data_IF_200756968332
#
_entry.id   IF_200756968332
#
_cell.length_a   1.000
_cell.length_b   1.000
_cell.length_c   1.000
_cell.angle_alpha   90.00
_cell.angle_beta   90.00
_cell.angle_gamma   90.00
#
_symmetry.space_group_name_H-M   'P 1'
#
loop_
_entity.id
_entity.type
_entity.pdbx_description
1 polymer ?
#
# COMPACT_ATOMS: atom_id res chain seq x y z
N UNK A 1 3.66 9.13 10.00
CA UNK A 1 3.09 8.73 8.94
C UNK A 1 4.64 7.78 8.44
N UNK A 2 4.58 6.39 8.57
CA UNK A 2 6.37 5.50 7.70
C UNK A 2 6.55 6.23 6.41
N UNK A 3 8.06 5.80 6.40
CA UNK A 3 8.13 6.77 4.78
C UNK A 3 8.23 5.50 3.70
N UNK A 4 8.05 4.18 4.18
CA UNK A 4 7.81 3.17 2.96
C UNK A 4 6.20 3.57 2.64
N UNK A 5 5.17 4.37 3.24
CA UNK A 5 3.69 4.31 3.10
C UNK A 5 3.70 6.11 2.04
N UNK A 6 5.11 6.42 2.39
CA UNK A 6 5.15 8.21 1.99
C UNK A 6 5.28 7.50 0.07
N UNK A 7 6.22 6.60 0.15
CA UNK A 7 6.55 6.52 -1.44
C UNK A 7 5.22 6.23 -2.51
N UNK A 8 4.22 5.36 -1.51
CA UNK A 8 3.38 4.69 -2.27
C UNK A 8 2.31 5.92 -2.87
N UNK A 9 2.58 7.38 -1.98
CA UNK A 9 1.59 8.08 -2.21
C UNK A 9 2.07 9.46 -3.30
N UNK A 10 3.62 9.08 -3.53
CA UNK A 10 4.17 9.96 -4.65
C UNK A 10 4.13 9.24 -5.69
N UNK A 11 4.25 8.03 -5.36
CA UNK A 11 3.98 7.28 -7.02
C UNK A 11 2.16 7.14 -7.52
N UNK A 12 1.51 6.90 -6.45
CA UNK A 12 0.11 7.60 -6.84
C UNK A 12 -0.29 8.75 -7.62
N UNK A 13 0.27 9.55 -6.64
CA UNK A 13 0.48 11.23 -7.92
C UNK A 13 0.84 11.00 -9.03
N UNK A 14 2.32 10.58 -9.11
CA UNK A 14 2.87 10.70 -10.13
C UNK A 14 2.13 9.62 -11.25
N UNK A 15 1.72 8.57 -11.19
CA UNK A 15 1.29 7.55 -11.92
C UNK A 15 -0.42 7.61 -12.40
N UNK A 16 -0.75 8.62 -12.03
CA UNK A 16 -2.40 8.97 -11.82
C UNK A 16 -3.38 7.60 -11.21
N UNK A 17 -2.70 6.93 -9.94
CA UNK A 17 -3.20 5.57 -9.39
C UNK A 17 -4.17 5.68 -8.76
N UNK A 18 -5.17 5.20 -8.75
CA UNK A 18 -6.23 5.10 -7.51
C UNK A 18 -5.94 4.56 -6.44
N UNK A 19 -6.56 4.79 -4.80
CA UNK A 19 -6.23 4.39 -3.61
C UNK A 19 -6.40 2.79 -4.10
N UNK A 20 -7.37 2.27 -4.88
CA UNK A 20 -7.66 0.71 -5.22
C UNK A 20 -6.61 0.23 -6.20
N UNK A 21 -5.93 0.83 -7.17
CA UNK A 21 -4.98 0.48 -8.00
C UNK A 21 -3.83 0.57 -6.91
N UNK A 22 -3.03 1.41 -6.10
CA UNK A 22 -2.57 1.74 -5.15
C UNK A 22 -2.24 -0.16 -4.08
N UNK A 23 -3.41 0.14 -3.92
CA UNK A 23 -3.68 -1.43 -2.87
C UNK A 23 -3.48 -2.65 -3.98
N UNK A 24 -3.99 -2.91 -5.03
CA UNK A 24 -3.74 -3.99 -5.88
C UNK A 24 -2.01 -4.36 -6.15
N UNK A 25 -1.58 -3.29 -6.78
CA UNK A 25 0.17 -2.90 -6.91
C UNK A 25 0.79 -4.18 -4.97
N UNK A 26 0.45 -3.16 -4.39
CA UNK A 26 1.06 -3.60 -2.88
C UNK A 26 0.64 -5.37 -2.77
N UNK A 27 -0.79 -5.70 -3.08
CA UNK A 27 -0.57 -7.00 -2.61
C UNK A 27 -0.16 -7.71 -3.76
N UNK A 28 0.15 -7.79 -4.69
CA UNK A 28 0.99 -8.37 -6.14
C UNK A 28 2.28 -8.00 -5.86
N UNK A 29 3.00 -7.25 -5.02
CA UNK A 29 3.97 -7.42 -4.54
C UNK A 29 4.85 -6.93 -5.31
N UNK A 30 4.44 -5.42 -6.09
CA UNK A 30 5.02 -4.55 -6.53
C UNK A 30 5.69 -3.44 -5.59
N UNK A 31 6.66 -2.84 -6.21
CA UNK A 31 7.66 -1.71 -5.57
C UNK A 31 7.41 -0.27 -6.00
N UNK A 32 7.10 0.63 -5.34
CA UNK A 32 6.37 1.67 -5.86
C UNK A 32 7.79 2.57 -6.34
N UNK A 33 9.11 2.30 -6.12
CA UNK A 33 10.13 2.85 -6.64
C UNK A 33 10.06 2.44 -8.70
N UNK A 34 9.81 1.00 -8.48
CA UNK A 34 9.82 0.67 -10.15
C UNK A 34 9.00 0.84 -11.17
N UNK A 35 7.57 1.47 -10.13
CA UNK A 35 6.49 1.51 -11.40
C UNK A 35 6.95 2.78 -12.31
N UNK A 36 7.84 3.76 -12.06
CA UNK A 36 8.11 4.40 -12.65
C UNK A 36 8.63 4.25 -14.29
N UNK A 37 9.17 2.71 -14.10
CA UNK A 37 9.75 2.06 -15.41
C UNK A 37 8.78 1.29 -15.92
N UNK A 38 8.00 0.91 -15.14
CA UNK A 38 6.47 0.26 -15.93
C UNK A 38 5.65 1.24 -16.58
N UNK A 39 5.59 2.31 -16.29
CA UNK A 39 5.00 3.76 -16.87
C UNK A 39 5.57 4.32 -18.06
N UNK A 40 5.90 3.68 -19.01
CA UNK A 40 6.70 4.09 -19.96
C UNK A 40 5.60 3.46 -21.60
N UNK A 41 4.78 4.07 -21.23
CA UNK A 41 2.89 3.87 -21.97
C UNK A 41 3.64 5.10 -23.32
N UNK A 42 4.28 6.09 -22.83
CA UNK A 42 4.45 7.23 -23.72
C UNK A 42 5.51 6.68 -24.67
N UNK A 43 6.48 5.54 -24.57
CA UNK A 43 7.04 5.18 -25.90
C UNK A 43 6.92 3.83 -26.51
N UNK A 44 5.84 3.34 -26.00
CA UNK A 44 5.29 1.64 -26.07
C UNK A 44 3.74 2.11 -26.28
N UNK A 45 3.53 2.42 -27.44
CA UNK A 45 1.17 2.97 -27.13
C UNK A 45 1.03 1.70 -27.53
N UNK A 46 0.87 0.20 -27.50
CA UNK A 46 0.50 -0.86 -27.81
C UNK A 46 0.84 -1.71 -25.96
N UNK A 47 1.39 -0.83 -24.90
CA UNK A 47 1.33 -1.50 -23.66
C UNK A 47 0.18 -0.81 -22.68
N UNK A 48 -0.20 -1.66 -22.63
CA UNK A 48 -1.70 -1.29 -21.30
C UNK A 48 -1.20 0.33 -20.26
N UNK A 49 -1.94 1.10 -20.14
CA UNK A 49 -1.55 2.24 -19.19
C UNK A 49 -1.23 1.51 -17.85
N UNK A 50 -0.19 1.78 -17.03
CA UNK A 50 -0.65 1.30 -15.80
C UNK A 50 -1.33 0.91 -14.46
N UNK A 51 -2.39 1.82 -14.54
CA UNK A 51 -3.37 1.24 -13.96
C UNK A 51 -3.76 0.35 -14.32
N UNK A 52 -4.39 -0.21 -15.45
CA UNK A 52 -5.01 -1.19 -16.58
C UNK A 52 -3.91 -2.45 -16.41
N UNK A 53 -2.88 -2.25 -16.72
CA UNK A 53 -1.99 -3.55 -16.20
C UNK A 53 -1.94 -4.15 -15.28
N UNK A 54 -1.94 -3.01 -13.83
CA UNK A 54 -2.59 -3.56 -12.03
C UNK A 54 -3.76 -4.39 -12.14
N UNK A 55 -4.93 -3.66 -12.84
CA UNK A 55 -5.93 -4.34 -12.87
C UNK A 55 -5.68 -5.98 -13.46
N UNK A 56 -5.33 -6.26 -14.64
CA UNK A 56 -4.84 -7.23 -15.37
C UNK A 56 -3.95 -8.20 -14.73
N UNK A 57 -3.10 -7.80 -13.67
CA UNK A 57 -2.20 -8.69 -12.92
C UNK A 57 -2.87 -9.20 -11.90
N UNK A 58 -4.05 -8.00 -11.47
CA UNK A 58 -4.65 -8.29 -10.12
C UNK A 58 -5.69 -9.40 -10.48
N UNK A 59 -6.73 -9.22 -11.69
CA UNK A 59 -7.10 -10.57 -12.12
C UNK A 59 -6.34 -11.91 -12.44
N UNK A 60 -5.47 -11.95 -12.86
CA UNK A 60 -5.26 -13.02 -13.16
C UNK A 60 -4.94 -13.67 -11.99
N UNK A 61 -4.17 -13.12 -10.78
CA UNK A 61 -3.23 -13.43 -9.43
C UNK A 61 -4.76 -14.09 -8.28
N UNK A 62 -6.09 -13.18 -8.66
CA UNK A 62 -6.77 -13.03 -7.50
C UNK A 62 -8.26 -13.30 -8.07
N UNK A 63 -8.55 -13.63 -9.46
CA UNK A 63 -9.88 -13.66 -9.94
C UNK A 63 -10.70 -12.40 -9.93
N UNK A 64 -10.12 -11.34 -9.28
CA UNK A 64 -11.13 -10.37 -9.06
C UNK A 64 -10.55 -8.92 -9.67
N UNK A 65 -11.31 -7.79 -10.01
CA UNK A 65 -11.51 -6.56 -10.93
C UNK A 65 -10.79 -5.83 -9.91
N UNK A 66 -11.47 -5.99 -8.47
CA UNK A 66 -10.77 -4.68 -7.62
C UNK A 66 -10.95 -6.10 -6.34
N UNK A 67 -10.08 -5.10 -5.11
CA UNK A 67 -10.11 -5.36 -3.81
C UNK A 67 -11.48 -5.03 -3.07
N UNK A 68 -11.84 -5.69 -2.52
CA UNK A 68 -13.40 -5.83 -1.84
C UNK A 68 -13.66 -4.61 -1.15
N UNK A 69 -12.39 -4.47 0.27
CA UNK A 69 -12.25 -3.19 0.72
C UNK A 69 -10.56 -2.48 0.40
N UNK A 70 -11.27 -1.39 0.38
CA UNK A 70 -10.15 -0.32 -0.66
C UNK A 70 -9.66 0.91 0.66
N UNK A 71 -8.87 0.25 1.51
CA UNK A 71 -7.83 1.10 2.29
C UNK A 71 -6.89 1.90 1.72
N UNK A 72 -6.95 3.39 1.77
CA UNK A 72 -6.06 4.48 1.85
C UNK A 72 -4.67 4.43 2.36
N UNK A 73 -3.75 4.78 1.57
CA UNK A 73 -2.38 4.50 2.22
C UNK A 73 -1.98 5.33 3.76
N UNK A 74 -2.91 6.36 3.76
CA UNK A 74 -2.92 7.38 4.72
C UNK A 74 -3.64 6.78 5.75
N UNK A 75 -5.00 6.00 5.60
CA UNK A 75 -5.53 4.76 6.71
C UNK A 75 -4.81 4.08 7.06
N UNK A 76 -4.42 3.27 6.61
CA UNK A 76 -3.36 2.41 6.74
C UNK A 76 -2.41 2.45 7.75
N UNK A 77 -1.53 3.71 7.59
CA UNK A 77 -0.60 4.37 7.95
C UNK A 77 -1.18 5.03 9.37
N UNK A 78 -2.52 5.12 10.08
CA UNK A 78 -3.28 5.46 11.23
C UNK A 78 -3.24 4.34 11.76
N UNK A 79 -3.90 2.99 10.96
CA UNK A 79 -3.83 1.74 11.64
C UNK A 79 -2.89 0.82 12.53
N UNK A 80 -1.55 1.26 11.43
CA UNK A 80 -0.58 0.80 12.15
C UNK A 80 0.28 1.75 13.09
N UNK A 81 -0.23 2.74 13.20
CA UNK A 81 0.36 3.90 14.20
C UNK A 81 -0.11 3.01 15.82
N UNK A 82 -1.79 3.09 15.37
CA UNK A 82 -2.66 2.50 16.49
C UNK A 82 -2.11 2.01 16.90
N UNK A 83 -2.33 0.58 16.34
CA UNK A 83 -1.69 -0.87 16.73
C UNK A 83 -0.07 -0.76 17.65
N UNK A 84 0.66 -0.21 17.26
CA UNK A 84 2.01 0.53 17.95
C UNK A 84 1.74 1.25 18.77
N UNK A 85 1.21 1.91 19.17
CA UNK A 85 0.49 2.63 20.18
C UNK A 85 -0.28 1.88 21.77
N UNK A 86 -1.06 0.81 20.50
CA UNK A 86 -1.89 0.13 21.99
C UNK A 86 -0.17 -1.18 21.99
N UNK A 87 0.30 -1.77 21.55
CA UNK A 87 1.30 -2.47 21.57
C UNK A 87 2.51 -1.92 23.12
N UNK A 88 2.56 -0.25 22.76
CA UNK A 88 3.48 0.46 23.87
C UNK A 88 2.96 0.39 25.37
N UNK A 89 1.88 0.91 24.84
CA UNK A 89 1.12 1.00 26.23
C UNK A 89 0.71 -0.42 26.91
N UNK A 90 0.40 -1.76 26.28
CA UNK A 90 0.73 -2.93 26.92
C UNK A 90 1.65 -3.36 27.23
N UNK A 91 3.09 -3.12 26.90
CA UNK A 91 3.80 -3.16 27.34
C UNK A 91 4.77 -2.46 28.87
N UNK A 92 3.99 -1.16 28.60
CA UNK A 92 4.50 -0.08 29.44
C UNK A 92 3.32 -0.78 30.70
N UNK A 93 2.00 -1.27 30.58
CA UNK A 93 1.85 -1.51 31.56
C UNK A 93 1.81 -3.27 32.23
N UNK A 94 2.40 -4.22 31.70
CA UNK A 94 3.13 -5.17 32.04
C UNK A 94 4.55 -4.90 33.08
N UNK A 95 5.20 -3.78 32.39
CA UNK A 95 6.46 -3.78 33.36
C UNK A 95 5.74 -2.90 34.49
N UNK A 96 5.12 -2.07 34.56
CA UNK A 96 4.66 -1.79 35.84
C UNK A 96 3.87 -2.39 37.22
N UNK A 97 3.14 -3.37 36.40
CA UNK A 97 2.98 -5.09 37.28
C UNK A 97 3.91 -5.78 37.48
N UNK A 98 4.80 -5.60 37.03
CA UNK A 98 6.46 -6.89 37.01
C UNK A 98 7.20 -6.17 38.59
N UNK A 99 6.78 -4.73 38.91
CA UNK A 99 7.87 -3.85 39.29
C UNK A 99 6.93 -3.50 40.57
N UNK A 100 5.49 -3.80 40.60
CA UNK A 100 4.96 -4.05 41.69
C UNK A 100 4.88 -5.31 43.09
N UNK A 101 4.83 -6.41 42.28
CA UNK A 101 5.17 -7.62 42.90
C UNK A 101 6.28 -8.10 43.62
#
# INVERSE_FOLDING_TARGET
>A
MPERLRVWIDARKRHRLSHAHVQMARELGMNPKKLGKLDDHEQEPWKLPLPAFIEDLYFRRFGKRRPDVVVSVEERARMEEGKKALKREMKHRRAADDAQG
#
